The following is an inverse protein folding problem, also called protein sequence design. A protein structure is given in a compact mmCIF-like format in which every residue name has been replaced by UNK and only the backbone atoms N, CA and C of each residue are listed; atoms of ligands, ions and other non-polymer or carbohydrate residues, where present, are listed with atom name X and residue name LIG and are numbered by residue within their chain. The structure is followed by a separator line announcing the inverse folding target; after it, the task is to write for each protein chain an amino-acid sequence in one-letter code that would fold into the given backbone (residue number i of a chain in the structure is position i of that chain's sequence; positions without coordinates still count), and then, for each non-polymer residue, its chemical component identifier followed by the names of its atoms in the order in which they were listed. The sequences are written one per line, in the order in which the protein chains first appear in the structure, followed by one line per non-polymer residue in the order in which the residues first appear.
data_IF_596583972319
#
_entry.id   IF_596583972319
#
_cell.length_a   1.000
_cell.length_b   1.000
_cell.length_c   1.000
_cell.angle_alpha   90.00
_cell.angle_beta   90.00
_cell.angle_gamma   90.00
#
_symmetry.space_group_name_H-M   'P 1'
#
loop_
_entity.id
_entity.type
_entity.pdbx_description
1 polymer ?
#
# COMPACT_ATOMS: atom_id res chain seq x y z
N UNK A 1 -0.87 11.34 -0.92
CA UNK A 1 0.55 11.36 -2.00
C UNK A 1 1.56 10.00 -2.46
N UNK A 2 1.69 9.83 -3.29
CA UNK A 2 2.08 8.79 -3.72
C UNK A 2 3.34 8.62 -4.63
N UNK A 3 4.40 8.13 -4.98
CA UNK A 3 5.06 8.20 -5.86
C UNK A 3 5.41 7.10 -6.83
N UNK A 4 5.58 7.14 -7.80
CA UNK A 4 6.29 5.61 -8.60
C UNK A 4 7.62 5.85 -9.71
N UNK A 5 8.18 4.91 -9.00
CA UNK A 5 9.05 4.56 -9.93
C UNK A 5 9.48 2.96 -10.80
N UNK A 6 10.20 3.21 -11.69
CA UNK A 6 10.12 1.86 -12.04
C UNK A 6 11.99 1.61 -12.65
N UNK A 7 12.47 0.72 -11.33
CA UNK A 7 13.58 -0.05 -11.53
C UNK A 7 13.69 -0.91 -12.88
N UNK A 8 15.05 -1.36 -12.62
CA UNK A 8 14.75 -2.39 -13.37
C UNK A 8 14.39 -3.73 -13.11
N UNK A 9 14.01 -4.72 -11.97
CA UNK A 9 13.40 -5.25 -11.84
C UNK A 9 12.00 -5.06 -11.12
N UNK A 10 11.57 -4.21 -10.56
CA UNK A 10 10.85 -3.56 -9.60
C UNK A 10 10.15 -2.23 -10.39
N UNK A 11 8.87 -2.12 -9.57
CA UNK A 11 8.28 -1.02 -9.70
C UNK A 11 8.25 -0.79 -8.28
N UNK A 12 8.41 0.73 -8.27
CA UNK A 12 8.34 1.19 -6.20
C UNK A 12 7.93 2.57 -6.41
N UNK A 13 6.84 2.11 -5.02
CA UNK A 13 5.80 2.88 -5.17
C UNK A 13 5.74 3.57 -3.44
N UNK A 14 5.85 4.78 -3.32
CA UNK A 14 5.69 5.24 -2.17
C UNK A 14 4.79 5.30 -1.76
N UNK A 15 4.15 5.75 -1.02
CA UNK A 15 2.71 6.03 -0.20
C UNK A 15 3.19 6.95 1.38
N UNK A 16 3.02 8.24 0.69
CA UNK A 16 3.15 9.20 1.43
C UNK A 16 1.57 10.34 2.54
N UNK A 17 1.93 9.55 4.08
CA UNK A 17 1.03 9.96 4.39
C UNK A 17 1.00 11.43 4.98
N UNK A 18 0.03 12.18 4.71
CA UNK A 18 -0.41 13.88 4.79
C UNK A 18 -1.49 14.21 5.11
N UNK A 19 -1.97 15.18 5.57
CA UNK A 19 -2.96 15.73 5.90
C UNK A 19 -3.52 15.61 6.98
N UNK A 20 -3.36 14.51 7.97
CA UNK A 20 -3.71 13.93 8.76
C UNK A 20 -2.49 14.60 10.07
N UNK A 21 -3.45 14.52 11.47
CA UNK A 21 -2.60 15.39 12.68
C UNK A 21 -2.04 14.09 13.40
N UNK A 22 -2.12 12.62 12.84
CA UNK A 22 -1.46 11.43 12.83
C UNK A 22 -0.83 10.91 12.02
N UNK A 23 -0.12 11.03 11.47
CA UNK A 23 0.91 10.81 10.29
C UNK A 23 1.18 9.49 10.35
N UNK A 24 1.39 8.72 9.49
CA UNK A 24 1.88 7.40 9.53
C UNK A 24 3.21 7.77 8.60
N UNK A 25 3.96 6.09 9.14
CA UNK A 25 5.16 6.44 8.38
C UNK A 25 5.44 6.19 6.89
N UNK A 26 6.09 6.71 6.36
CA UNK A 26 6.08 6.33 4.43
C UNK A 26 5.79 4.75 4.51
N UNK A 27 4.91 4.26 3.46
CA UNK A 27 4.79 2.87 2.69
C UNK A 27 5.51 2.67 1.35
N UNK A 28 6.15 1.41 1.53
CA UNK A 28 7.23 1.36 0.53
C UNK A 28 6.82 -0.08 -0.31
N UNK A 29 6.17 0.46 -1.64
CA UNK A 29 5.49 -1.16 -2.23
C UNK A 29 6.32 -1.80 -3.30
N UNK A 30 7.33 -2.67 -3.65
CA UNK A 30 7.99 -3.23 -4.69
C UNK A 30 7.26 -4.14 -4.87
N UNK A 31 6.98 -4.08 -6.19
CA UNK A 31 6.26 -4.93 -7.20
C UNK A 31 6.90 -5.29 -8.08
N UNK A 32 7.52 -6.95 -7.69
CA UNK A 32 8.17 -7.63 -8.20
C UNK A 32 7.06 -8.52 -9.98
N UNK A 33 7.93 -9.38 -10.55
CA UNK A 33 7.25 -9.76 -11.75
C UNK A 33 6.19 -11.48 -11.01
N UNK A 34 6.59 -11.61 -9.76
CA UNK A 34 5.70 -13.06 -9.43
C UNK A 34 5.18 -12.44 -7.75
N UNK A 35 5.46 -11.18 -7.21
CA UNK A 35 5.14 -10.97 -6.01
C UNK A 35 5.28 -9.52 -5.52
N UNK A 36 5.18 -8.87 -4.46
CA UNK A 36 4.80 -7.50 -4.38
C UNK A 36 5.39 -7.56 -2.80
N UNK A 37 6.59 -7.07 -2.12
CA UNK A 37 6.61 -6.79 -0.81
C UNK A 37 5.92 -5.14 -0.34
N UNK A 38 5.60 -4.99 0.82
CA UNK A 38 5.25 -4.04 1.71
C UNK A 38 5.99 -3.44 2.90
N UNK A 39 6.99 -2.29 3.05
CA UNK A 39 7.59 -2.57 3.53
C UNK A 39 7.53 -0.96 4.52
N UNK A 40 7.22 -1.05 5.56
CA UNK A 40 6.85 0.39 7.01
C UNK A 40 7.89 0.50 7.64
N UNK A 41 8.37 1.44 8.18
CA UNK A 41 9.54 1.59 9.48
C UNK A 41 8.31 1.53 10.39
N UNK A 42 8.93 0.62 11.78
CA UNK A 42 8.18 1.22 12.91
C UNK A 42 9.13 1.51 13.61
N UNK A 43 8.87 2.92 14.07
CA UNK A 43 9.48 3.90 15.15
C UNK A 43 9.73 3.09 16.29
N UNK A 44 8.66 2.78 17.09
CA UNK A 44 8.32 2.29 18.23
C UNK A 44 9.36 0.77 18.41
N UNK A 45 9.82 -0.11 17.26
CA UNK A 45 10.73 -1.13 17.26
C UNK A 45 12.13 -0.71 16.46
N UNK A 46 11.98 0.49 15.75
CA UNK A 46 13.49 0.65 15.22
C UNK A 46 13.62 -0.54 14.11
N UNK A 47 12.78 -0.58 13.78
CA UNK A 47 12.51 -2.13 12.22
C UNK A 47 12.12 -1.33 11.37
N UNK A 48 12.49 -2.12 10.06
CA UNK A 48 11.18 -2.13 9.12
C UNK A 48 10.67 -3.61 9.01
N UNK A 49 9.03 -3.56 9.25
CA UNK A 49 8.16 -4.63 9.13
C UNK A 49 8.23 -4.74 7.76
N UNK A 50 8.22 -6.17 7.17
CA UNK A 50 7.82 -6.36 6.03
C UNK A 50 6.99 -7.29 5.55
N UNK A 51 5.93 -7.59 4.70
CA UNK A 51 5.03 -8.19 4.16
C UNK A 51 5.35 -8.78 2.97
N UNK A 52 4.92 -9.74 2.33
CA UNK A 52 5.04 -10.62 1.34
C UNK A 52 4.00 -11.16 0.54
N UNK A 53 3.55 -10.29 -0.40
CA UNK A 53 2.48 -10.71 -0.90
C UNK A 53 2.33 -11.71 -2.14
N UNK A 54 1.45 -12.35 -2.41
CA UNK A 54 1.65 -12.96 -3.96
C UNK A 54 1.18 -12.36 -4.67
N UNK A 55 0.78 -12.56 -6.33
CA UNK A 55 0.25 -11.76 -7.25
C UNK A 55 -1.79 -12.01 -6.77
N UNK A 56 -1.66 -13.17 -6.50
CA UNK A 56 -3.20 -13.65 -6.14
C UNK A 56 -3.76 -12.96 -4.90
N UNK A 57 -3.14 -12.81 -3.94
CA UNK A 57 -3.60 -11.90 -2.72
C UNK A 57 -3.42 -10.72 -3.61
N UNK A 58 -2.61 -9.83 -4.15
CA UNK A 58 -3.05 -8.53 -4.52
C UNK A 58 -3.74 -8.31 -4.95
N UNK A 59 -4.30 -9.19 -5.88
CA UNK A 59 -5.72 -9.26 -6.91
C UNK A 59 -6.38 -9.49 -6.10
N UNK A 60 -6.50 -9.97 -5.36
CA UNK A 60 -7.88 -10.18 -4.29
C UNK A 60 -8.48 -9.38 -3.49
N UNK A 61 -7.34 -8.34 -3.08
CA UNK A 61 -7.02 -7.06 -2.09
C UNK A 61 -7.79 -6.09 -2.59
N UNK A 62 -7.33 -6.45 -4.10
CA UNK A 62 -7.49 -5.02 -5.22
C UNK A 62 -9.30 -5.21 -5.60
N UNK A 63 -9.81 -6.46 -5.16
CA UNK A 63 -11.22 -6.45 -5.85
C UNK A 63 -11.96 -6.56 -4.38
N UNK A 64 -11.37 -6.58 -3.07
CA UNK A 64 -12.06 -6.40 -2.11
C UNK A 64 -12.61 -4.99 -1.53
N UNK A 65 -11.14 -4.48 -1.91
CA UNK A 65 -11.43 -3.04 -1.44
C UNK A 65 -12.39 -2.14 -2.60
N UNK A 66 -12.63 -2.60 -3.34
CA UNK A 66 -13.56 -2.05 -4.46
C UNK A 66 -14.98 -2.53 -4.73
N UNK A 67 -15.44 -3.35 -3.72
CA UNK A 67 -16.63 -4.19 -3.34
C UNK A 67 -17.81 -2.73 -3.15
N UNK A 68 -18.58 -2.22 -3.42
CA UNK A 68 -19.78 -1.45 -3.30
C UNK A 68 -20.51 -1.61 -1.59
N UNK A 69 -20.17 -2.72 -1.16
CA UNK A 69 -20.94 -2.91 0.49
C UNK A 69 -19.58 -2.75 1.84
N UNK A 70 -19.34 -1.97 2.29
CA UNK A 70 -18.30 -2.25 3.17
C UNK A 70 -17.74 -0.75 3.45
N UNK A 71 -17.11 -0.69 4.79
CA UNK A 71 -16.77 0.67 4.93
C UNK A 71 -15.20 0.98 4.24
N UNK A 72 -14.48 -0.13 3.32
CA UNK A 72 -13.26 -0.09 2.54
C UNK A 72 -13.30 0.28 2.01
N UNK A 73 -14.24 0.78 0.95
CA UNK A 73 -14.39 1.43 -0.20
C UNK A 73 -13.60 2.22 -0.64
N UNK A 74 -12.40 1.48 -2.35
CA UNK A 74 -11.51 2.21 -2.26
C UNK A 74 -11.93 3.63 -2.77
N UNK A 75 -13.14 3.80 -3.48
CA UNK A 75 -13.69 4.97 -4.51
C UNK A 75 -13.82 5.43 -3.15
N UNK A 76 -14.07 7.18 -3.36
CA UNK A 76 -14.37 8.01 -2.41
C UNK A 76 -15.50 8.32 -1.86
N UNK A 77 -16.16 7.98 -0.47
CA UNK A 77 -17.31 7.86 0.04
C UNK A 77 -18.21 8.93 -0.20
N UNK A 78 -19.22 8.87 -1.12
CA UNK A 78 -20.22 9.68 -1.55
C UNK A 78 -20.90 10.26 -0.34
N UNK A 79 -21.34 11.19 -0.46
CA UNK A 79 -21.48 11.64 0.59
C UNK A 79 -23.32 11.79 -0.34
N UNK A 80 -24.10 11.56 -0.01
CA UNK A 80 -25.03 11.58 -0.19
C UNK A 80 -25.79 12.02 0.30
#
# INVERSE_FOLDING_TARGET
MFTIEHDFDATVITLVDEGSPHLEEDVTIQAFEECVTIEQYDPRRDEVVKIVLSMAQVNELAAALNLPEGIYRLAPKRKE
#
